data_IF_170647184342
#
_entry.id   IF_170647184342
#
_cell.length_a   1.000
_cell.length_b   1.000
_cell.length_c   1.000
_cell.angle_alpha   90.00
_cell.angle_beta   90.00
_cell.angle_gamma   90.00
#
_symmetry.space_group_name_H-M   'P 1'
#
loop_
_entity.id
_entity.type
_entity.pdbx_description
1 polymer ?
#
# COMPACT_ATOMS: atom_id res chain seq x y z
N UNK A 1 2.75 5.16 -8.47
CA UNK A 1 3.86 4.74 -8.50
C UNK A 1 4.66 3.21 -8.71
N UNK A 2 5.27 2.77 -9.28
CA UNK A 2 5.54 1.28 -9.67
C UNK A 2 6.65 0.95 -8.85
N UNK A 3 6.80 0.13 -7.81
CA UNK A 3 7.88 -0.12 -7.29
C UNK A 3 8.02 -1.82 -7.31
N UNK A 4 8.61 -2.34 -7.44
CA UNK A 4 9.13 -3.49 -8.04
C UNK A 4 8.44 -4.58 -8.84
N UNK A 5 7.74 -4.04 -9.77
CA UNK A 5 6.72 -4.90 -10.84
C UNK A 5 5.15 -4.86 -10.34
N UNK A 6 4.87 -3.93 -8.88
CA UNK A 6 3.71 -3.73 -8.42
C UNK A 6 3.47 -1.86 -8.23
N UNK A 7 1.94 -2.20 -8.42
CA UNK A 7 1.94 -0.64 -8.40
C UNK A 7 0.74 -0.76 -7.25
N UNK A 8 1.25 0.52 -6.49
CA UNK A 8 0.72 0.79 -5.01
C UNK A 8 -0.01 1.94 -5.20
N UNK A 9 -1.31 1.86 -4.78
CA UNK A 9 -2.07 3.22 -4.79
C UNK A 9 -2.06 3.46 -2.87
N UNK A 10 -2.68 4.71 -2.52
CA UNK A 10 -2.89 5.08 -1.68
C UNK A 10 -4.12 5.94 -1.73
N UNK A 11 -4.79 6.32 -0.69
CA UNK A 11 -6.09 7.59 -0.41
C UNK A 11 -6.18 8.01 0.80
N UNK A 12 -6.00 9.28 1.51
CA UNK A 12 -6.86 9.21 2.91
C UNK A 12 -6.56 10.94 2.86
N UNK A 13 -7.47 11.35 4.03
CA UNK A 13 -7.60 12.66 4.08
C UNK A 13 -6.60 13.30 4.83
N UNK A 14 -5.32 14.60 4.23
CA UNK A 14 -4.69 15.18 5.22
C UNK A 14 -4.99 15.66 6.63
N UNK A 15 -3.85 15.41 7.53
CA UNK A 15 -4.24 15.46 9.48
C UNK A 15 -5.53 14.40 9.86
N UNK A 16 -5.97 13.49 8.91
CA UNK A 16 -6.98 12.36 9.28
C UNK A 16 -6.35 11.12 9.59
N UNK A 17 -6.47 10.05 10.35
CA UNK A 17 -6.12 8.85 10.09
C UNK A 17 -7.17 7.86 9.30
N UNK A 18 -7.35 8.71 8.41
CA UNK A 18 -8.11 7.64 7.55
C UNK A 18 -7.32 6.87 6.28
N UNK A 19 -6.04 6.92 5.97
CA UNK A 19 -5.29 6.88 5.21
C UNK A 19 -5.72 4.92 4.92
N UNK A 20 -5.48 4.59 3.61
CA UNK A 20 -5.75 3.18 3.12
C UNK A 20 -4.49 3.59 2.33
N UNK A 21 -3.99 2.39 2.12
CA UNK A 21 -3.00 1.57 0.90
C UNK A 21 -2.86 0.32 0.64
N UNK A 22 -3.43 0.46 -1.02
CA UNK A 22 -3.29 -1.07 -1.71
C UNK A 22 -3.17 -1.62 -2.81
N UNK A 23 -2.65 -2.21 -2.98
CA UNK A 23 -1.84 -3.23 -4.45
C UNK A 23 -2.83 -2.57 -5.11
N UNK A 24 -2.53 -2.28 -6.75
CA UNK A 24 -3.29 -2.16 -7.54
C UNK A 24 -2.95 -3.17 -8.68
N UNK A 25 -3.82 -4.53 -8.69
CA UNK A 25 -3.23 -5.79 -9.44
C UNK A 25 -4.22 -5.37 -10.42
N UNK A 26 -4.03 -4.64 -11.70
CA UNK A 26 -4.88 -4.48 -13.08
C UNK A 26 -6.25 -5.89 -12.80
N UNK A 27 -6.17 -6.65 -13.01
CA UNK A 27 -6.78 -7.82 -13.52
C UNK A 27 -7.80 -8.59 -12.00
N UNK A 28 -6.94 -7.93 -10.91
CA UNK A 28 -7.48 -9.30 -10.11
C UNK A 28 -8.34 -8.56 -9.39
N UNK A 29 -9.84 -8.69 -8.99
CA UNK A 29 -10.96 -8.24 -8.48
C UNK A 29 -10.77 -7.48 -6.92
N UNK A 30 -9.86 -8.41 -6.47
CA UNK A 30 -9.42 -7.90 -4.32
C UNK A 30 -8.60 -6.90 -4.36
N UNK A 31 -8.93 -5.68 -4.03
CA UNK A 31 -7.59 -4.65 -3.89
C UNK A 31 -7.36 -5.37 -2.54
N UNK A 32 -5.68 -5.55 -2.08
CA UNK A 32 -4.89 -6.22 -1.37
C UNK A 32 -4.53 -4.55 -0.37
N UNK A 33 -4.91 -4.88 0.62
CA UNK A 33 -4.83 -4.10 1.85
C UNK A 33 -3.76 -4.19 2.23
N UNK A 34 -2.75 -2.91 2.47
CA UNK A 34 -0.97 -3.16 2.75
C UNK A 34 -1.58 -2.02 4.29
N UNK A 35 -2.34 -1.17 4.26
CA UNK A 35 -2.98 -0.25 5.62
C UNK A 35 -3.91 0.40 5.51
N UNK A 36 -4.79 0.11 6.57
CA UNK A 36 -6.25 0.68 6.25
C UNK A 36 -6.25 1.32 7.95
N UNK A 37 -7.21 2.56 7.68
CA UNK A 37 -7.17 3.38 8.78
C UNK A 37 -5.95 3.92 9.71
N UNK A 38 -4.95 4.26 8.78
CA UNK A 38 -3.77 4.66 9.53
C UNK A 38 -3.47 6.48 8.95
N UNK A 39 -2.41 7.05 9.76
CA UNK A 39 -2.34 8.51 9.87
C UNK A 39 -1.11 8.33 8.40
N UNK A 40 -0.97 9.66 7.72
CA UNK A 40 -0.39 9.79 6.68
C UNK A 40 1.21 9.29 7.27
N UNK A 41 1.66 9.57 8.61
CA UNK A 41 3.13 9.57 8.57
C UNK A 41 3.50 7.87 8.48
N UNK A 42 2.61 7.83 9.32
CA UNK A 42 2.54 5.93 8.80
C UNK A 42 2.50 5.47 7.00
N UNK A 43 1.61 5.51 6.27
CA UNK A 43 2.16 5.52 4.94
C UNK A 43 3.16 6.00 4.15
N UNK A 44 3.62 7.24 4.84
CA UNK A 44 4.83 7.91 4.51
C UNK A 44 6.15 6.39 4.73
N UNK A 45 6.27 6.10 6.11
CA UNK A 45 6.90 4.74 6.69
C UNK A 45 6.85 3.85 5.50
N UNK A 46 5.95 3.49 5.63
CA UNK A 46 5.25 1.99 4.48
C UNK A 46 5.67 2.16 3.49
N UNK A 47 5.38 3.52 2.61
CA UNK A 47 6.27 3.57 1.07
C UNK A 47 7.65 3.29 1.34
N UNK A 48 8.24 3.89 2.47
CA UNK A 48 9.55 3.94 2.14
C UNK A 48 10.03 2.41 1.70
N UNK A 49 9.41 1.77 3.36
CA UNK A 49 9.48 0.17 3.72
C UNK A 49 9.55 -0.20 1.89
N UNK A 50 8.27 -0.41 1.47
CA UNK A 50 8.02 -1.21 0.55
C UNK A 50 9.21 -1.23 -1.26
N UNK A 51 9.65 0.36 -0.85
CA UNK A 51 10.75 0.80 -1.93
C UNK A 51 11.86 -0.45 -2.13
N UNK A 52 12.38 -1.05 -0.63
CA UNK A 52 13.36 -2.54 -0.61
C UNK A 52 12.80 -3.63 -0.30
N UNK A 53 11.42 -3.78 -1.07
CA UNK A 53 11.05 -5.14 -1.08
C UNK A 53 10.72 -5.70 -2.46
N UNK A 54 10.73 -6.78 -2.63
CA UNK A 54 10.49 -7.48 -3.68
C UNK A 54 8.88 -7.66 -3.93
N UNK A 55 8.35 -7.61 -4.99
CA UNK A 55 6.37 -7.98 -5.74
C UNK A 55 6.30 -9.02 -4.31
N UNK A 56 6.83 -10.56 -4.65
CA UNK A 56 5.94 -11.14 -3.27
C UNK A 56 6.20 -10.70 -1.75
N UNK A 57 7.53 -10.32 -1.43
CA UNK A 57 7.21 -9.84 0.17
C UNK A 57 6.13 -8.93 -0.20
N UNK A 58 5.75 -7.78 -0.72
CA UNK A 58 4.62 -7.06 -0.78
C UNK A 58 3.77 -7.31 -0.87
N UNK A 59 3.24 -8.47 -1.93
CA UNK A 59 1.55 -9.24 -1.96
C UNK A 59 1.66 -9.83 -0.46
N UNK A 60 3.20 -10.40 0.44
CA UNK A 60 2.45 -11.32 1.63
C UNK A 60 2.30 -10.02 2.62
N UNK A 61 2.79 -9.12 2.94
CA UNK A 61 1.88 -7.95 3.71
C UNK A 61 0.98 -7.99 3.15
N UNK A 62 -0.03 -8.19 1.91
CA UNK A 62 -1.34 -7.16 1.54
C UNK A 62 -2.05 -8.38 2.64
N UNK A 63 -2.85 -8.03 3.76
CA UNK A 63 -4.19 -8.74 3.91
C UNK A 63 -5.04 -8.95 2.99
N UNK A 64 -5.45 -10.05 2.53
CA UNK A 64 -6.76 -10.58 1.60
C UNK A 64 -8.12 -9.91 2.36
#
# INVERSE_FOLDING_TARGET
MRRSGVTVAWRGTPDLDDWAVYIVNGTRSRKLILADHVSERKVRTLLTRLGTLSRKEIERLAKS
#
